data_IF_200951579211
#
_entry.id   IF_200951579211
#
_cell.length_a   1.000
_cell.length_b   1.000
_cell.length_c   1.000
_cell.angle_alpha   90.00
_cell.angle_beta   90.00
_cell.angle_gamma   90.00
#
_symmetry.space_group_name_H-M   'P 1'
#
loop_
_entity.id
_entity.type
_entity.pdbx_description
1 polymer ?
#
# COMPACT_ATOMS: atom_id res chain seq x y z
N UNK A 1 -6.93 -4.22 9.89
CA UNK A 1 -7.07 -3.06 10.89
C UNK A 1 -6.94 -2.00 10.01
N UNK A 2 -8.16 -0.94 10.19
CA UNK A 2 -8.21 0.04 8.71
C UNK A 2 -7.71 1.13 9.01
N UNK A 3 -6.36 1.02 8.53
CA UNK A 3 -5.76 2.83 8.42
C UNK A 3 -6.07 3.64 8.11
N UNK A 4 -6.13 3.64 6.31
CA UNK A 4 -6.64 4.22 5.66
C UNK A 4 -7.82 5.28 6.37
N UNK A 5 -8.95 4.52 6.73
CA UNK A 5 -9.76 5.71 6.84
C UNK A 5 -9.53 6.62 8.55
N UNK A 6 -9.13 5.96 9.18
CA UNK A 6 -8.90 6.33 10.11
C UNK A 6 -7.47 7.35 10.22
N UNK A 7 -6.65 7.58 8.68
CA UNK A 7 -5.61 8.53 8.63
C UNK A 7 -6.48 9.78 7.75
N UNK A 8 -7.70 9.14 6.97
CA UNK A 8 -8.39 10.47 6.51
C UNK A 8 -9.40 10.93 7.86
N UNK A 9 -9.93 10.29 8.29
CA UNK A 9 -10.45 10.57 9.39
C UNK A 9 -9.73 12.03 9.77
N UNK A 10 -8.71 11.54 10.68
CA UNK A 10 -7.74 12.48 10.75
C UNK A 10 -7.22 13.77 10.28
N UNK A 11 -7.14 13.46 8.91
CA UNK A 11 -7.18 14.63 8.11
C UNK A 11 -8.22 15.74 7.76
N UNK A 12 -8.98 15.05 7.64
CA UNK A 12 -10.62 15.76 7.47
C UNK A 12 -10.72 16.59 8.83
N UNK A 13 -10.55 16.48 10.29
CA UNK A 13 -10.40 16.89 11.34
C UNK A 13 -9.68 18.11 11.38
N UNK A 14 -7.99 17.48 10.86
CA UNK A 14 -6.96 18.74 11.01
C UNK A 14 -7.29 20.45 10.19
N UNK A 15 -7.75 19.43 8.78
CA UNK A 15 -8.08 20.78 7.96
C UNK A 15 -9.78 21.64 8.11
N UNK A 16 -10.02 20.77 8.88
CA UNK A 16 -11.42 21.46 9.76
C UNK A 16 -10.73 22.22 10.88
N UNK A 17 -10.20 22.26 11.63
CA UNK A 17 -9.72 22.99 12.72
C UNK A 17 -8.38 24.03 12.02
N UNK A 18 -8.20 24.08 11.02
CA UNK A 18 -7.21 24.92 10.39
C UNK A 18 -8.34 26.08 9.45
N UNK A 19 -9.03 25.69 9.51
CA UNK A 19 -9.97 26.40 8.32
C UNK A 19 -10.29 26.24 7.07
N UNK A 20 -9.42 25.06 6.56
CA UNK A 20 -9.50 24.64 5.38
C UNK A 20 -10.92 23.72 4.80
N UNK A 21 -11.79 23.97 4.26
CA UNK A 21 -12.60 23.44 3.87
C UNK A 21 -13.15 22.90 2.63
N UNK A 22 -12.64 23.42 2.18
CA UNK A 22 -12.41 22.65 0.67
C UNK A 22 -11.50 21.24 0.78
N UNK A 23 -10.33 21.40 1.43
CA UNK A 23 -9.71 20.52 2.06
C UNK A 23 -10.15 19.26 2.99
N UNK A 24 -11.18 19.31 3.74
CA UNK A 24 -11.73 18.53 4.31
C UNK A 24 -12.82 17.76 3.66
N UNK A 25 -13.11 18.70 2.76
CA UNK A 25 -14.68 18.15 2.08
C UNK A 25 -13.90 16.72 0.83
N UNK A 26 -12.96 17.18 0.41
CA UNK A 26 -11.76 15.97 -0.67
C UNK A 26 -11.90 15.21 0.64
N UNK A 27 -11.63 14.89 1.88
CA UNK A 27 -11.29 13.82 2.63
C UNK A 27 -12.28 13.42 2.97
N UNK A 28 -13.71 13.58 3.22
CA UNK A 28 -15.19 13.09 3.69
C UNK A 28 -15.28 12.39 2.24
N UNK A 29 -15.33 12.93 1.16
CA UNK A 29 -15.42 12.26 -0.03
C UNK A 29 -14.20 10.97 0.08
N UNK A 30 -13.28 10.64 -0.45
CA UNK A 30 -12.41 10.09 0.12
C UNK A 30 -12.33 8.97 0.84
N UNK A 31 -13.17 9.25 2.17
CA UNK A 31 -13.38 8.29 3.19
C UNK A 31 -14.80 7.23 2.71
N UNK A 32 -15.67 7.98 1.80
CA UNK A 32 -16.93 7.04 1.52
C UNK A 32 -16.19 6.35 0.72
N UNK A 33 -15.40 6.94 -0.30
CA UNK A 33 -15.08 5.87 -1.51
C UNK A 33 -14.21 4.91 -0.83
N UNK A 34 -13.05 4.86 0.24
CA UNK A 34 -12.20 3.66 0.59
C UNK A 34 -13.27 2.86 1.84
N UNK A 35 -14.51 2.97 1.87
CA UNK A 35 -15.41 2.49 3.32
C UNK A 35 -15.34 0.74 2.49
N UNK A 36 -14.78 0.37 2.71
CA UNK A 36 -14.97 -1.38 2.49
C UNK A 36 -13.92 -2.17 1.92
N UNK A 37 -12.78 -0.87 1.39
CA UNK A 37 -11.52 -1.78 0.67
C UNK A 37 -10.98 -2.58 1.25
N UNK A 38 -10.80 -2.65 2.96
CA UNK A 38 -9.95 -3.93 3.57
C UNK A 38 -10.93 -5.21 3.38
N UNK A 39 -12.41 -5.60 3.02
CA UNK A 39 -12.84 -6.82 2.83
C UNK A 39 -12.14 -7.09 1.64
N UNK A 40 -11.40 -6.18 0.65
CA UNK A 40 -10.53 -7.33 -0.17
C UNK A 40 -9.31 -7.87 0.30
N UNK A 41 -8.80 -7.35 0.95
CA UNK A 41 -7.58 -7.93 1.53
C UNK A 41 -7.73 -9.04 2.60
N UNK A 42 -8.83 -9.01 3.30
CA UNK A 42 -9.66 -10.20 4.41
C UNK A 42 -9.73 -10.94 3.41
N UNK A 43 -10.26 -11.09 1.95
CA UNK A 43 -11.04 -12.07 1.43
C UNK A 43 -9.60 -12.69 0.98
N UNK A 44 -8.83 -12.22 0.05
CA UNK A 44 -7.53 -12.03 -0.61
C UNK A 44 -6.64 -13.15 0.76
N UNK A 45 -6.83 -12.92 2.26
CA UNK A 45 -5.72 -13.52 3.16
C UNK A 45 -6.61 -14.59 3.04
N UNK A 46 -8.00 -15.16 2.88
CA UNK A 46 -8.77 -16.12 3.00
C UNK A 46 -8.61 -16.75 2.34
N UNK A 47 -8.42 -16.69 0.96
CA UNK A 47 -7.95 -17.17 -0.47
C UNK A 47 -6.31 -18.36 -0.21
N UNK A 48 -5.52 -17.11 0.21
CA UNK A 48 -4.80 -17.69 0.60
C UNK A 48 -4.53 -18.75 1.73
N UNK A 49 -5.21 -19.12 2.98
CA UNK A 49 -5.32 -19.60 4.10
C UNK A 49 -5.79 -20.67 3.14
N UNK A 50 -7.08 -20.62 2.90
CA UNK A 50 -7.18 -22.07 1.97
C UNK A 50 -6.82 -22.84 1.31
N UNK A 51 -5.69 -21.81 0.07
CA UNK A 51 -5.12 -22.82 -0.72
C UNK A 51 -3.76 -23.51 -0.50
N UNK A 52 -2.81 -22.50 0.72
CA UNK A 52 -1.27 -22.94 1.42
C UNK A 52 -1.78 -23.07 2.48
N UNK A 53 -2.46 -22.99 3.17
CA UNK A 53 -2.44 -23.44 5.00
C UNK A 53 -1.45 -22.66 5.57
N UNK A 54 -1.14 -21.53 5.12
CA UNK A 54 -0.92 -20.43 6.03
C UNK A 54 -1.62 -19.60 6.71
N UNK A 55 -1.37 -19.58 7.67
CA UNK A 55 -1.84 -18.10 8.88
C UNK A 55 -0.71 -17.12 8.58
N UNK A 56 -0.88 -16.07 8.14
CA UNK A 56 -0.77 -14.79 8.96
C UNK A 56 -0.04 -14.47 10.03
N UNK A 57 0.81 -14.48 11.05
CA UNK A 57 0.98 -14.50 12.07
C UNK A 57 0.56 -12.81 12.47
N UNK A 58 0.09 -12.18 11.68
CA UNK A 58 -0.64 -10.26 12.00
C UNK A 58 0.49 -9.62 12.18
N UNK A 59 1.84 -10.26 12.78
CA UNK A 59 2.89 -8.85 12.84
C UNK A 59 3.05 -8.17 11.57
N UNK A 60 2.50 -7.06 11.81
CA UNK A 60 3.24 -5.57 11.06
C UNK A 60 4.95 -5.53 10.94
N UNK A 61 5.56 -5.70 9.85
CA UNK A 61 6.79 -5.11 9.26
C UNK A 61 6.98 -3.67 10.06
N UNK A 62 8.25 -3.95 10.56
CA UNK A 62 8.78 -2.35 11.29
C UNK A 62 8.70 -0.99 10.41
N UNK A 63 8.92 -1.32 9.46
CA UNK A 63 8.85 -0.13 8.42
C UNK A 63 7.80 0.23 8.15
N UNK A 64 6.69 -0.65 7.74
CA UNK A 64 4.64 -0.53 7.92
C UNK A 64 4.50 0.62 9.17
N UNK A 65 4.58 0.00 10.20
CA UNK A 65 4.75 0.73 11.55
C UNK A 65 5.26 2.07 11.57
N UNK A 66 6.44 2.54 11.05
CA UNK A 66 7.39 3.68 10.89
C UNK A 66 6.46 4.05 9.74
N UNK A 67 6.06 3.61 8.71
CA UNK A 67 5.29 4.76 7.90
C UNK A 67 3.62 5.20 8.16
N UNK A 68 3.09 4.15 9.17
CA UNK A 68 2.00 4.73 9.52
C UNK A 68 2.08 5.90 10.43
N UNK A 69 3.28 5.69 11.24
CA UNK A 69 3.36 7.06 12.53
C UNK A 69 4.07 8.34 11.71
N UNK A 70 4.49 7.63 10.51
CA UNK A 70 5.13 9.01 9.32
C UNK A 70 4.01 9.67 9.39
N UNK A 71 2.98 8.96 8.62
CA UNK A 71 1.55 9.48 8.32
C UNK A 71 0.76 10.26 9.07
N UNK A 72 0.82 9.61 10.58
CA UNK A 72 -0.20 10.24 11.38
C UNK A 72 0.84 12.02 11.61
N UNK A 73 1.86 11.57 11.76
CA UNK A 73 2.78 12.89 12.14
C UNK A 73 2.41 13.88 10.79
N UNK A 74 2.61 13.36 9.65
CA UNK A 74 2.30 14.06 8.15
C UNK A 74 1.00 14.97 8.30
N UNK A 75 -0.01 14.40 8.61
CA UNK A 75 -1.23 14.80 8.53
C UNK A 75 -1.05 16.14 9.84
N UNK A 76 -0.59 15.60 11.00
CA UNK A 76 -1.17 16.85 12.01
C UNK A 76 0.30 17.91 11.46
N UNK A 77 1.48 17.67 11.03
CA UNK A 77 1.98 19.01 10.20
C UNK A 77 0.97 20.28 9.59
N UNK A 78 0.51 19.19 8.29
CA UNK A 78 0.11 19.74 7.48
C UNK A 78 -0.79 18.49 6.89
N UNK A 79 -2.22 18.63 6.80
CA UNK A 79 -3.01 17.89 5.77
C UNK A 79 -3.30 17.88 4.57
N UNK A 80 -2.48 18.79 3.82
CA UNK A 80 -2.64 19.00 3.02
C UNK A 80 -1.38 17.97 2.26
N UNK A 81 -0.43 17.56 2.97
CA UNK A 81 0.90 16.80 2.35
C UNK A 81 0.46 15.62 2.46
N UNK A 82 -0.82 15.44 3.32
CA UNK A 82 -1.42 13.58 2.87
C UNK A 82 -2.23 13.48 1.56
N UNK A 83 -2.23 14.59 0.66
CA UNK A 83 -2.85 14.51 -0.47
C UNK A 83 -1.40 14.02 -1.30
N UNK A 84 -0.38 14.38 -1.24
CA UNK A 84 0.50 14.14 -1.76
C UNK A 84 1.33 12.58 -1.94
N UNK A 85 0.57 12.33 -0.18
CA UNK A 85 1.03 10.41 -0.54
C UNK A 85 -0.23 10.15 -1.00
N UNK A 86 -1.40 10.29 -1.02
CA UNK A 86 -2.08 9.63 -1.12
C UNK A 86 -2.20 9.41 -2.82
N UNK A 87 -1.58 10.55 -3.49
CA UNK A 87 -2.08 10.31 -4.86
C UNK A 87 -0.14 9.93 -5.14
N UNK A 88 0.46 9.53 -4.11
CA UNK A 88 1.94 8.68 -4.75
C UNK A 88 1.12 7.62 -4.80
N UNK A 89 0.68 6.88 -3.76
CA UNK A 89 0.22 5.64 -3.31
C UNK A 89 -1.08 4.80 -4.85
N UNK A 90 -1.71 6.22 -4.79
CA UNK A 90 -2.89 5.63 -6.32
C UNK A 90 -1.79 5.77 -7.40
N UNK A 91 -1.27 6.97 -7.54
CA UNK A 91 -0.40 6.55 -9.20
C UNK A 91 0.51 5.48 -9.16
N UNK A 92 0.90 5.09 -7.92
CA UNK A 92 2.12 3.70 -8.11
C UNK A 92 1.42 2.17 -8.37
N UNK A 93 0.13 2.56 -7.65
CA UNK A 93 -0.77 1.12 -7.69
C UNK A 93 -1.39 0.88 -9.36
N UNK A 94 -2.11 2.30 -10.13
CA UNK A 94 -2.03 2.47 -11.49
C UNK A 94 -0.98 2.03 -11.84
N UNK A 95 0.23 2.48 -12.01
CA UNK A 95 1.54 2.36 -12.95
C UNK A 95 1.97 0.75 -12.74
N UNK A 96 1.98 0.07 -11.76
CA UNK A 96 2.61 -0.74 -11.23
C UNK A 96 1.62 -2.23 -11.25
N UNK A 97 0.75 -1.90 -10.26
CA UNK A 97 -0.20 -3.40 -10.19
C UNK A 97 -0.59 -3.94 -11.67
N UNK A 98 -1.02 -3.32 -12.43
CA UNK A 98 -1.29 -4.85 -13.53
C UNK A 98 -0.09 -5.36 -14.21
N UNK A 99 1.27 -4.73 -14.09
CA UNK A 99 2.33 -5.93 -14.37
C UNK A 99 2.44 -6.80 -13.31
N UNK A 100 2.80 -5.78 -11.94
CA UNK A 100 3.04 -7.26 -11.19
C UNK A 100 2.16 -8.18 -10.59
N UNK A 101 0.64 -8.01 -10.96
CA UNK A 101 -0.35 -9.30 -10.77
C UNK A 101 0.21 -10.21 -12.13
N UNK A 102 0.29 -9.88 -13.13
CA UNK A 102 0.71 -10.22 -13.89
C UNK A 102 1.85 -11.32 -14.14
N UNK A 103 2.79 -10.58 -13.63
CA UNK A 103 4.28 -11.54 -12.88
C UNK A 103 3.55 -12.93 -11.68
N UNK A 104 3.17 -12.35 -11.05
CA UNK A 104 3.39 -12.92 -9.47
C UNK A 104 2.25 -14.27 -10.51
N UNK A 105 1.08 -13.97 -11.41
CA UNK A 105 0.36 -15.25 -11.84
C UNK A 105 1.57 -16.10 -12.42
N UNK A 106 1.90 -15.62 -13.62
CA UNK A 106 2.85 -16.18 -14.36
C UNK A 106 4.05 -16.96 -13.92
N UNK A 107 4.55 -16.12 -12.93
CA UNK A 107 5.91 -16.54 -12.38
C UNK A 107 5.93 -17.86 -11.06
N UNK A 108 4.57 -17.16 -9.89
CA UNK A 108 4.75 -18.00 -8.97
C UNK A 108 3.20 -18.61 -8.90
N UNK A 109 2.35 -18.61 -9.96
CA UNK A 109 1.30 -19.90 -9.97
C UNK A 109 -0.06 -19.30 -8.99
N UNK A 110 -0.11 -18.10 -9.07
CA UNK A 110 -1.05 -17.27 -7.53
C UNK A 110 -2.27 -16.83 -8.96
N UNK A 111 -3.21 -17.09 -8.78
CA UNK A 111 -4.25 -16.57 -9.39
C UNK A 111 -4.36 -15.01 -9.61
N UNK A 112 -4.96 -14.10 -9.73
CA UNK A 112 -5.01 -12.20 -10.15
C UNK A 112 -6.27 -12.19 -8.93
N UNK A 113 -7.15 -13.10 -8.91
CA UNK A 113 -8.20 -13.22 -8.19
C UNK A 113 -8.07 -13.71 -6.59
N UNK A 114 -6.96 -14.11 -6.34
CA UNK A 114 -6.28 -14.09 -4.57
C UNK A 114 -5.96 -12.73 -4.04
N UNK A 115 -5.16 -11.63 -5.37
CA UNK A 115 -4.89 -10.48 -4.96
C UNK A 115 -5.59 -9.38 -5.25
N UNK A 116 -6.86 -9.58 -5.19
CA UNK A 116 -7.93 -8.63 -5.79
C UNK A 116 -8.00 -7.52 -5.39
N UNK A 117 -7.42 -6.98 -3.94
CA UNK A 117 -6.92 -5.93 -3.43
C UNK A 117 -6.20 -4.80 -4.48
N UNK A 118 -5.30 -5.76 -5.05
CA UNK A 118 -4.62 -4.63 -6.03
C UNK A 118 -4.93 -4.18 -7.06
N UNK A 119 -5.33 -5.33 -7.60
CA UNK A 119 -6.59 -5.60 -8.96
C UNK A 119 -7.76 -4.43 -9.06
N UNK A 120 -8.46 -4.46 -7.60
CA UNK A 120 -9.29 -3.55 -7.92
C UNK A 120 -9.07 -1.75 -7.67
N UNK A 121 -7.65 -1.68 -6.91
CA UNK A 121 -7.26 -0.16 -6.75
C UNK A 121 -6.69 -0.17 -8.19
N UNK A 122 -6.01 -0.68 -8.49
CA UNK A 122 -5.44 -0.88 -10.11
C UNK A 122 -6.71 0.08 -11.07
N UNK A 123 -8.22 -0.55 -10.85
CA UNK A 123 -8.73 0.03 -12.10
C UNK A 123 -9.41 1.16 -11.07
N UNK A 124 -9.71 1.65 -10.18
CA UNK A 124 -10.52 2.56 -9.36
C UNK A 124 -9.41 3.65 -9.39
N UNK A 125 -8.43 3.51 -9.01
CA UNK A 125 -7.10 4.31 -8.96
C UNK A 125 -7.11 5.43 -10.27
N UNK A 126 -7.31 4.87 -10.99
CA UNK A 126 -7.06 5.65 -12.34
C UNK A 126 -8.07 6.69 -12.63
N UNK A 127 -9.26 6.76 -12.12
CA UNK A 127 -10.18 8.17 -11.79
C UNK A 127 -9.56 8.91 -10.35
N UNK A 128 -9.27 8.24 -9.57
CA UNK A 128 -8.71 9.24 -8.11
C UNK A 128 -7.16 9.88 -8.62
N UNK A 129 -6.38 9.16 -9.69
CA UNK A 129 -5.56 9.57 -9.60
C UNK A 129 -5.67 10.88 -10.39
N UNK A 130 -6.47 11.50 -11.62
CA UNK A 130 -6.52 12.35 -12.03
C UNK A 130 -7.27 13.77 -11.43
N UNK A 131 -8.24 13.22 -10.20
CA UNK A 131 -8.43 14.28 -9.26
C UNK A 131 -7.51 14.34 -8.40
N UNK A 132 -6.57 13.54 -8.05
CA UNK A 132 -5.41 13.77 -6.86
C UNK A 132 -4.61 14.40 -8.14
N UNK A 133 -4.35 14.60 -8.69
CA UNK A 133 -3.84 15.73 -9.77
C UNK A 133 -4.27 17.12 -10.26
N UNK A 134 -5.30 17.24 -10.00
CA UNK A 134 -6.12 18.35 -10.02
C UNK A 134 -6.23 19.13 -8.63
N UNK A 135 -6.18 18.16 -7.78
CA UNK A 135 -6.08 18.98 -6.38
C UNK A 135 -4.38 19.22 -6.09
N UNK A 136 -3.54 18.74 -6.34
CA UNK A 136 -1.80 18.84 -6.01
C UNK A 136 -1.70 20.07 -7.16
N UNK A 137 -2.37 20.56 -8.28
CA UNK A 137 -2.46 21.22 -9.26
C UNK A 137 -2.89 23.31 -8.12
N UNK A 138 -3.34 22.58 -7.43
CA UNK A 138 -4.42 23.43 -7.13
C UNK A 138 -3.15 24.40 -5.77
N UNK A 139 -2.60 23.82 -4.90
CA UNK A 139 -1.80 23.86 -4.13
C UNK A 139 -0.50 23.95 -4.63
N UNK A 140 0.17 23.62 -5.40
CA UNK A 140 1.93 23.88 -6.04
C UNK A 140 1.42 25.17 -6.71
N UNK A 141 0.48 26.01 -6.85
CA UNK A 141 0.23 27.81 -6.90
C UNK A 141 0.89 28.38 -6.14
N UNK A 142 0.90 27.80 -4.58
CA UNK A 142 1.69 28.31 -3.51
C UNK A 142 2.99 27.42 -3.41
N UNK A 143 3.98 28.70 -3.77
CA UNK A 143 5.47 28.50 -3.94
C UNK A 143 6.01 27.55 -2.71
N UNK A 144 5.90 27.65 -1.81
CA UNK A 144 6.12 27.65 -0.29
C UNK A 144 5.70 25.96 -0.06
N UNK A 145 4.24 25.01 -1.08
CA UNK A 145 4.35 24.13 -0.81
C UNK A 145 4.67 23.03 -1.61
N UNK A 146 5.69 22.96 -2.45
CA UNK A 146 6.43 22.43 -3.27
C UNK A 146 7.59 22.19 -2.68
N UNK A 147 8.11 22.79 -2.47
CA UNK A 147 9.42 21.47 -1.11
C UNK A 147 8.71 20.92 -0.08
N UNK A 148 8.24 20.43 0.57
CA UNK A 148 7.70 19.60 1.51
C UNK A 148 6.64 18.91 0.43
N UNK A 149 5.89 18.95 -0.21
CA UNK A 149 5.22 17.76 -1.24
C UNK A 149 6.32 16.81 -1.94
N UNK A 150 7.80 17.69 -2.45
CA UNK A 150 8.44 16.80 -2.72
C UNK A 150 8.94 15.78 -1.56
N UNK A 151 9.39 16.61 -0.89
CA UNK A 151 9.81 15.33 0.62
C UNK A 151 9.20 14.79 1.33
N UNK A 152 7.70 14.70 1.03
CA UNK A 152 6.76 13.55 1.32
C UNK A 152 6.45 12.75 0.37
N UNK A 153 6.73 13.07 -1.34
CA UNK A 153 6.69 12.01 -2.02
C UNK A 153 8.36 10.95 -2.03
N UNK A 154 9.34 11.55 -2.15
CA UNK A 154 10.64 10.95 -1.49
C UNK A 154 10.82 10.10 -0.44
N UNK A 155 10.43 10.76 0.53
CA UNK A 155 9.94 9.64 1.44
C UNK A 155 9.16 8.51 1.92
N UNK A 156 7.97 9.00 0.89
CA UNK A 156 7.05 7.87 1.04
C UNK A 156 8.01 6.91 0.38
N UNK A 157 8.78 7.01 -1.06
CA UNK A 157 9.22 5.85 -1.84
C UNK A 157 10.22 5.50 -0.98
N UNK A 158 11.16 5.69 0.12
CA UNK A 158 12.12 5.43 1.09
C UNK A 158 11.29 4.59 1.99
N UNK A 159 10.10 4.74 2.07
CA UNK A 159 9.40 3.70 2.85
C UNK A 159 8.97 2.90 2.40
N UNK A 160 8.64 3.04 1.15
CA UNK A 160 7.90 1.61 0.56
C UNK A 160 9.25 0.49 0.30
N UNK A 161 10.05 1.05 -0.19
CA UNK A 161 11.04 0.28 -0.53
C UNK A 161 12.19 -0.47 0.67
N UNK A 162 12.29 0.30 1.54
CA UNK A 162 12.26 -0.06 3.13
C UNK A 162 11.72 -1.38 3.36
N UNK A 163 10.00 -1.20 3.11
CA UNK A 163 9.27 -2.30 3.82
C UNK A 163 9.00 -3.53 2.51
N UNK A 164 9.20 -2.96 1.49
CA UNK A 164 9.66 -4.01 0.44
C UNK A 164 10.22 -4.78 0.61
N UNK A 165 12.21 -4.35 1.35
CA UNK A 165 12.78 -4.77 1.94
C UNK A 165 12.64 -5.84 2.86
N UNK A 166 11.98 -5.74 4.01
CA UNK A 166 11.94 -6.24 4.90
C UNK A 166 11.31 -7.46 4.94
N UNK A 167 10.04 -7.36 4.27
CA UNK A 167 8.99 -8.57 3.42
C UNK A 167 9.87 -9.64 2.35
N UNK A 168 11.00 -9.06 1.72
CA UNK A 168 11.54 -9.99 1.10
C UNK A 168 13.23 -10.36 2.15
N UNK A 169 13.61 -9.81 2.92
CA UNK A 169 13.95 -10.72 4.14
C UNK A 169 13.28 -11.66 5.32
N UNK A 170 12.43 -11.27 5.89
CA UNK A 170 11.41 -12.60 6.15
C UNK A 170 11.07 -13.55 5.34
N UNK A 171 11.01 -13.19 4.00
CA UNK A 171 10.39 -14.41 3.11
C UNK A 171 11.63 -15.40 2.55
N UNK A 172 12.93 -14.91 2.63
CA UNK A 172 14.27 -15.64 2.17
C UNK A 172 14.63 -15.85 3.58
N UNK A 173 14.14 -15.80 4.98
CA UNK A 173 14.81 -16.58 6.09
C UNK A 173 13.78 -17.70 6.13
N UNK A 174 12.29 -17.56 5.97
CA UNK A 174 11.59 -18.49 5.88
C UNK A 174 12.09 -19.77 5.09
N UNK A 175 12.62 -19.52 3.95
CA UNK A 175 13.00 -20.81 3.21
C UNK A 175 14.01 -21.33 3.38
N UNK A 176 15.41 -20.50 4.29
CA UNK A 176 16.17 -21.30 4.48
C UNK A 176 16.06 -22.40 6.09
N UNK A 177 15.14 -22.21 6.37
CA UNK A 177 14.92 -22.88 7.79
C UNK A 177 13.50 -24.26 6.94
N UNK A 178 13.21 -24.61 6.15
CA UNK A 178 12.61 -25.51 5.66
C UNK A 178 14.42 -26.73 5.89
N UNK A 179 13.90 -27.64 6.57
CA UNK A 179 14.81 -29.15 6.17
C UNK A 179 14.58 -29.09 4.32
N UNK A 180 15.66 -29.12 3.57
CA UNK A 180 15.59 -29.53 2.04
C UNK A 180 15.09 -31.28 2.60
N UNK A 181 13.50 -31.43 1.76
CA UNK A 181 13.73 -33.31 2.05
C UNK A 181 14.75 -33.76 0.87
N UNK A 182 15.08 -34.38 1.00
CA UNK A 182 16.69 -35.25 0.57
C UNK A 182 16.29 -35.62 -0.98
N UNK A 183 16.46 -34.60 -2.17
CA UNK A 183 15.77 -35.04 -3.74
C UNK A 183 15.73 -36.76 -4.11
N UNK A 184 14.74 -36.82 -4.28
CA UNK A 184 14.59 -39.00 -4.91
C UNK A 184 15.61 -38.58 -5.98
N UNK A 185 16.75 -37.78 -6.52
CA UNK A 185 17.68 -38.40 -7.74
C UNK A 185 18.77 -38.88 -7.37
N UNK A 186 19.05 -39.52 -5.92
CA UNK A 186 20.26 -40.54 -5.87
C UNK A 186 20.24 -41.80 -5.20
N UNK A 187 19.61 -42.33 -6.36
CA UNK A 187 19.35 -43.70 -6.13
C UNK A 187 19.14 -44.48 -7.55
N UNK A 188 20.15 -44.49 -8.27
CA UNK A 188 20.23 -44.95 -9.35
C UNK A 188 22.31 -45.13 -9.70
N UNK A 189 23.16 -45.42 -8.81
CA UNK A 189 23.61 -46.50 -9.98
C UNK A 189 24.64 -47.54 -9.05
N UNK A 190 24.12 -48.63 -8.91
CA UNK A 190 24.76 -49.76 -8.13
C UNK A 190 24.35 -50.98 -9.41
N UNK A 191 25.18 -51.43 -10.29
CA UNK A 191 25.67 -52.74 -11.27
C UNK A 191 26.63 -52.09 -12.17
#
# INVERSE_FOLDING_TARGET
MQHTPLHLERARRRALALGRTDLAEHFSQKLVEEHGHDRWADGDLSLFRERFGSDADGSLAPALLTQLRWIEALIDRDPALYLAYILFAEYLIVLMGPSWLSMVEARCGIPRQMLSVIGNHAELDKDHTDEGLDAIDALVREPRQIGPMRETVARAIALFERWSGEVLAHGVLSQSLRPEEPSSWTRASFA
#
